data_IF_519871524841
#
_entry.id   IF_519871524841
#
_cell.length_a   1.000
_cell.length_b   1.000
_cell.length_c   1.000
_cell.angle_alpha   90.00
_cell.angle_beta   90.00
_cell.angle_gamma   90.00
#
_symmetry.space_group_name_H-M   'P 1'
#
loop_
_entity.id
_entity.type
_entity.pdbx_description
1 polymer ?
#
# COMPACT_ATOMS: atom_id res chain seq x y z
N UNK A 1 -0.19 -1.08 6.99
CA UNK A 1 -1.24 0.00 6.76
C UNK A 1 -0.93 0.04 8.78
N UNK A 2 -1.68 -0.97 9.23
CA UNK A 2 -1.16 -1.10 10.94
C UNK A 2 0.34 -0.75 11.42
N UNK A 3 0.86 -1.21 10.60
CA UNK A 3 2.23 -1.34 10.99
C UNK A 3 3.10 -0.58 11.19
N UNK A 4 3.02 0.96 10.19
CA UNK A 4 3.06 2.28 10.39
C UNK A 4 2.86 2.95 11.63
N UNK A 5 1.56 2.49 11.68
CA UNK A 5 1.03 3.32 13.05
C UNK A 5 1.71 2.92 14.84
N UNK A 6 1.77 1.67 14.36
CA UNK A 6 3.14 0.96 15.31
C UNK A 6 4.45 1.59 15.67
N UNK A 7 4.87 1.90 14.23
CA UNK A 7 6.29 1.70 13.50
C UNK A 7 6.45 3.40 14.18
N UNK A 8 6.07 4.45 13.85
CA UNK A 8 5.80 6.02 14.26
C UNK A 8 6.14 6.31 15.35
N UNK A 9 5.35 5.77 16.84
CA UNK A 9 5.88 6.30 17.73
C UNK A 9 7.31 5.27 18.21
N UNK A 10 7.70 4.57 17.81
CA UNK A 10 9.06 3.78 18.42
C UNK A 10 9.93 4.31 17.60
N UNK A 11 9.75 5.24 16.26
CA UNK A 11 11.32 5.93 15.54
C UNK A 11 11.38 7.49 16.01
N UNK A 12 10.37 7.98 16.91
CA UNK A 12 9.89 8.74 17.31
C UNK A 12 10.78 9.13 18.66
N UNK A 13 10.15 7.81 19.61
CA UNK A 13 11.10 7.46 20.78
C UNK A 13 12.37 7.03 20.44
N UNK A 14 12.72 6.54 19.69
CA UNK A 14 14.21 6.52 18.90
C UNK A 14 14.99 7.87 18.96
N UNK A 15 14.08 8.82 18.27
CA UNK A 15 14.96 9.82 18.05
C UNK A 15 15.07 10.78 19.44
N UNK A 16 14.86 10.28 20.76
CA UNK A 16 14.50 11.02 21.95
C UNK A 16 13.43 12.35 21.89
N UNK A 17 12.53 11.72 21.31
CA UNK A 17 11.45 12.84 21.24
C UNK A 17 10.30 12.02 22.69
N UNK A 18 9.84 12.79 23.27
CA UNK A 18 8.36 12.04 23.81
C UNK A 18 7.66 12.88 23.99
N UNK A 19 6.42 12.28 24.33
CA UNK A 19 4.88 13.05 24.83
C UNK A 19 4.33 13.54 23.13
N UNK A 20 3.82 14.73 23.28
CA UNK A 20 2.89 15.28 22.35
C UNK A 20 3.82 16.03 21.10
N UNK A 21 5.35 16.12 21.20
CA UNK A 21 6.16 15.94 20.02
C UNK A 21 6.13 14.83 19.23
N UNK A 22 6.31 13.87 19.71
CA UNK A 22 5.92 12.30 18.94
C UNK A 22 4.71 12.04 18.34
N UNK A 23 3.86 12.72 18.77
CA UNK A 23 2.43 12.38 17.77
C UNK A 23 2.27 13.38 16.69
N UNK A 24 3.17 14.73 16.89
CA UNK A 24 3.48 15.56 15.81
C UNK A 24 4.32 15.37 15.14
N UNK A 25 5.38 14.90 15.18
CA UNK A 25 6.33 13.85 14.08
C UNK A 25 5.44 12.62 13.51
N UNK A 26 4.15 12.19 13.72
CA UNK A 26 3.77 11.06 12.53
C UNK A 26 2.85 12.27 11.60
N UNK A 27 2.49 13.14 11.64
CA UNK A 27 1.94 14.16 10.67
C UNK A 27 1.88 13.73 9.46
N UNK A 28 3.72 14.55 8.93
CA UNK A 28 4.00 14.63 7.90
C UNK A 28 4.17 13.49 7.24
N UNK A 29 4.93 12.09 7.76
CA UNK A 29 4.25 11.41 7.04
C UNK A 29 3.22 10.62 6.15
N UNK A 30 2.24 10.99 7.04
CA UNK A 30 0.61 10.64 6.57
C UNK A 30 0.50 12.16 5.30
N UNK A 31 0.66 13.52 5.27
CA UNK A 31 0.31 14.52 5.09
C UNK A 31 0.53 14.34 3.11
N UNK A 32 2.01 13.65 3.56
CA UNK A 32 3.16 12.95 2.09
C UNK A 32 2.22 11.94 1.59
N UNK A 33 2.08 11.05 2.07
CA UNK A 33 0.85 9.86 1.76
C UNK A 33 -0.07 10.10 1.36
N UNK A 34 -0.71 11.65 2.06
CA UNK A 34 -2.20 12.23 1.13
C UNK A 34 -1.89 12.37 0.04
N UNK A 35 -1.05 13.34 0.19
CA UNK A 35 -0.68 13.73 -1.40
C UNK A 35 -0.30 13.02 -2.64
N UNK A 36 0.66 12.14 -2.80
CA UNK A 36 1.02 11.00 -3.08
C UNK A 36 -0.32 10.61 -3.70
N UNK A 37 -1.09 9.84 -2.60
CA UNK A 37 -2.39 9.19 -3.05
C UNK A 37 -2.64 10.01 -4.22
N UNK A 38 -3.76 11.31 -4.11
CA UNK A 38 -4.43 12.28 -4.79
C UNK A 38 -3.53 12.08 -5.79
N UNK A 39 -2.23 12.44 -5.95
CA UNK A 39 -1.71 12.61 -7.54
C UNK A 39 -1.28 11.24 -8.34
N UNK A 40 -0.99 10.10 -7.55
CA UNK A 40 -1.36 8.81 -8.15
C UNK A 40 -2.89 8.53 -8.44
N UNK A 41 -3.42 8.90 -8.24
CA UNK A 41 -5.03 8.15 -8.18
C UNK A 41 -5.54 9.08 -9.05
N UNK A 42 -5.48 10.51 -9.50
CA UNK A 42 -5.21 11.65 -10.36
C UNK A 42 -4.83 10.89 -12.07
N UNK A 43 -3.18 10.70 -11.68
CA UNK A 43 -3.00 10.22 -12.65
C UNK A 43 -3.20 8.70 -13.45
N UNK A 44 -3.84 7.49 -12.62
CA UNK A 44 -4.05 6.66 -12.65
C UNK A 44 -5.59 6.83 -13.76
N UNK A 45 -6.26 7.55 -13.25
CA UNK A 45 -7.46 8.39 -13.24
C UNK A 45 -7.55 8.78 -15.29
N UNK A 46 -6.35 9.40 -15.28
CA UNK A 46 -6.28 10.95 -16.63
C UNK A 46 -6.24 9.45 -17.48
N UNK A 47 -4.55 8.29 -17.45
CA UNK A 47 -4.02 7.76 -18.13
C UNK A 47 -4.76 6.37 -18.05
N UNK A 48 -5.95 5.69 -17.39
CA UNK A 48 -6.86 4.71 -17.50
C UNK A 48 -5.87 3.43 -17.48
N UNK A 49 -4.92 3.61 -16.60
CA UNK A 49 -3.84 2.03 -16.66
C UNK A 49 -3.69 2.09 -15.08
N UNK A 50 -4.86 1.68 -14.43
CA UNK A 50 -5.03 1.72 -12.49
C UNK A 50 -4.32 0.31 -12.64
N UNK A 51 -4.13 -0.81 -13.10
CA UNK A 51 -3.54 -1.60 -12.84
C UNK A 51 -1.56 -1.38 -12.90
N UNK A 52 -1.99 -0.83 -13.60
CA UNK A 52 0.12 -0.25 -13.79
C UNK A 52 0.33 0.67 -12.87
N UNK A 53 -0.37 1.64 -12.45
CA UNK A 53 -0.12 2.44 -11.33
C UNK A 53 -0.35 1.87 -10.32
N UNK A 54 -1.47 1.17 -9.73
CA UNK A 54 -1.18 0.58 -8.29
C UNK A 54 -0.21 -0.15 -8.44
N UNK A 55 0.25 -1.60 -9.26
CA UNK A 55 1.01 -2.28 -9.21
C UNK A 55 2.86 -1.48 -9.04
N UNK A 56 3.02 -0.36 -10.04
CA UNK A 56 4.33 0.45 -9.81
C UNK A 56 4.03 1.10 -8.05
N UNK A 57 3.11 1.27 -7.65
CA UNK A 57 3.42 1.87 -6.33
C UNK A 57 3.57 0.92 -5.19
N UNK A 58 2.47 -0.26 -5.36
CA UNK A 58 2.89 -1.12 -4.53
C UNK A 58 4.36 -1.76 -4.78
N UNK A 59 5.26 -2.12 -6.10
CA UNK A 59 6.44 -2.58 -5.50
C UNK A 59 7.26 -1.23 -5.25
N UNK A 60 6.88 -0.03 -5.47
CA UNK A 60 8.25 1.41 -4.75
C UNK A 60 7.72 0.95 -3.45
N UNK A 61 6.17 0.96 -2.95
CA UNK A 61 6.35 0.49 -1.29
C UNK A 61 6.69 -0.49 -0.75
N UNK A 62 7.02 -1.73 -1.39
CA UNK A 62 7.89 -3.17 -1.11
C UNK A 62 9.34 -2.69 -0.75
N UNK A 63 9.82 -2.03 -1.83
CA UNK A 63 11.22 -1.70 -1.56
C UNK A 63 11.54 -1.10 -0.91
N UNK A 64 10.71 0.24 -0.57
CA UNK A 64 11.15 1.20 0.24
C UNK A 64 11.39 0.47 2.07
N UNK A 65 9.98 -0.74 2.28
CA UNK A 65 10.08 -1.39 3.13
C UNK A 65 11.46 -2.37 3.35
N UNK A 66 12.05 -2.94 2.28
CA UNK A 66 13.04 -3.63 1.77
C UNK A 66 14.56 -2.88 2.68
N UNK A 67 14.16 -1.60 1.65
CA UNK A 67 15.67 -0.66 2.22
C UNK A 67 15.35 -0.60 3.64
N UNK A 68 14.01 -0.46 4.13
CA UNK A 68 14.30 0.07 5.52
C UNK A 68 15.13 -1.20 6.86
N UNK A 69 14.39 -2.44 6.25
CA UNK A 69 14.90 -3.51 7.02
C UNK A 69 16.63 -3.99 6.66
N UNK A 70 17.09 -3.46 5.61
CA UNK A 70 18.64 -2.96 5.23
C UNK A 70 19.35 -1.78 6.33
N UNK A 71 19.37 -0.70 6.52
CA UNK A 71 19.58 0.17 7.00
C UNK A 71 20.08 0.09 8.60
N UNK A 72 21.06 0.65 8.44
CA UNK A 72 21.65 0.76 9.97
C UNK A 72 20.79 0.87 11.55
N UNK A 73 20.94 0.62 12.09
CA UNK A 73 19.90 0.62 13.38
C UNK A 73 20.08 2.45 14.02
N UNK A 74 21.49 3.52 13.62
CA UNK A 74 21.92 4.56 13.60
C UNK A 74 21.06 5.43 13.11
N UNK A 75 20.29 4.99 11.40
CA UNK A 75 19.85 6.45 10.80
C UNK A 75 18.77 6.30 10.63
N UNK A 76 18.26 7.27 12.53
CA UNK A 76 16.73 7.54 12.42
C UNK A 76 16.10 8.45 10.99
N UNK A 77 17.04 9.29 11.33
CA UNK A 77 16.55 10.23 9.82
C UNK A 77 15.81 9.33 8.63
N UNK A 78 16.83 8.41 8.02
CA UNK A 78 16.77 7.84 7.12
C UNK A 78 15.16 6.95 6.97
N UNK A 79 15.70 6.63 8.11
CA UNK A 79 14.43 5.64 8.21
C UNK A 79 13.30 6.36 8.20
N UNK A 80 12.97 7.60 9.01
CA UNK A 80 11.73 8.08 9.01
C UNK A 80 11.42 8.28 7.25
N UNK A 81 11.90 9.07 6.63
CA UNK A 81 11.91 9.34 5.14
C UNK A 81 11.62 7.81 4.39
N UNK A 82 12.55 6.84 4.27
CA UNK A 82 11.54 5.69 3.74
C UNK A 82 10.17 5.33 4.44
N UNK A 83 9.59 5.75 5.79
CA UNK A 83 9.04 5.25 5.81
C UNK A 83 7.53 6.39 5.72
N UNK A 84 7.81 7.04 4.80
CA UNK A 84 6.63 8.38 4.37
C UNK A 84 7.02 7.73 3.02
N UNK A 85 7.74 7.25 2.31
CA UNK A 85 7.66 6.48 1.08
C UNK A 85 7.10 4.89 1.04
N UNK A 86 7.19 4.06 2.09
CA UNK A 86 6.43 3.15 2.57
C UNK A 86 5.37 3.41 2.22
N UNK A 87 5.15 4.22 3.25
CA UNK A 87 2.93 5.02 3.53
C UNK A 87 2.59 5.41 2.28
N UNK A 88 3.12 5.84 1.18
CA UNK A 88 2.65 6.54 0.07
C UNK A 88 2.77 5.62 -0.91
N UNK A 89 3.51 4.76 -0.84
CA UNK A 89 3.18 3.53 -1.88
C UNK A 89 2.19 2.97 -1.19
N UNK A 90 2.07 2.31 -0.40
CA UNK A 90 0.81 1.28 0.51
C UNK A 90 -0.41 2.31 0.21
N UNK A 91 -0.62 3.37 0.50
CA UNK A 91 -2.11 4.04 0.74
C UNK A 91 -2.40 4.79 -0.95
N UNK A 92 -1.51 4.93 -1.87
CA UNK A 92 -1.65 5.44 -2.91
C UNK A 92 -2.17 3.85 -4.01
N UNK A 93 -1.96 2.99 -3.94
CA UNK A 93 -2.43 1.45 -4.84
C UNK A 93 -4.01 1.74 -4.64
N UNK A 94 -4.38 1.96 -3.01
CA UNK A 94 -6.19 1.50 -2.91
C UNK A 94 -6.85 1.91 -3.73
N UNK A 95 -7.06 3.16 -4.30
CA UNK A 95 -8.03 4.50 -4.92
C UNK A 95 -7.87 3.52 -6.20
N UNK A 96 -7.02 3.49 -7.10
CA UNK A 96 -6.71 2.44 -8.15
C UNK A 96 -7.48 1.13 -8.50
N UNK A 97 -7.09 0.53 -7.46
CA UNK A 97 -7.83 -1.05 -6.99
C UNK A 97 -9.09 -0.99 -6.89
N UNK A 98 -9.88 0.35 -5.86
CA UNK A 98 -11.22 0.44 -5.55
C UNK A 98 -12.30 0.86 -7.15
N UNK A 99 -11.23 1.36 -7.87
CA UNK A 99 -11.36 1.79 -9.23
C UNK A 99 -11.84 1.01 -9.73
N UNK A 100 -10.78 0.24 -10.27
CA UNK A 100 -10.70 -1.52 -11.04
C UNK A 100 -11.74 -2.55 -10.55
N UNK A 101 -12.05 -2.43 -9.11
CA UNK A 101 -13.29 -3.25 -8.76
C UNK A 101 -14.43 -3.14 -9.04
N UNK A 102 -14.80 -2.10 -8.88
CA UNK A 102 -16.05 -1.17 -9.25
C UNK A 102 -16.77 -0.86 -10.78
N UNK A 103 -15.18 -0.90 -11.92
CA UNK A 103 -15.15 -0.82 -13.10
C UNK A 103 -15.70 -2.37 -13.35
N UNK A 104 -15.17 -3.49 -12.82
CA UNK A 104 -15.27 -4.93 -12.98
C UNK A 104 -16.59 -5.58 -12.99
N UNK A 105 -17.26 -4.96 -12.03
CA UNK A 105 -18.94 -5.40 -11.48
C UNK A 105 -20.14 -4.40 -12.00
N UNK A 106 -20.80 -5.27 -12.36
CA UNK A 106 -21.85 -4.71 -12.49
C UNK A 106 -23.22 -4.56 -11.68
N UNK A 107 -23.86 -3.63 -11.68
CA UNK A 107 -25.21 -3.04 -10.86
C UNK A 107 -24.12 -2.54 -9.57
N UNK A 108 -25.47 -1.29 -8.68
CA UNK A 108 -24.69 -0.54 -7.75
C UNK A 108 -25.08 -1.79 -6.26
N UNK A 109 -26.31 -2.80 -6.46
CA UNK A 109 -25.92 -3.41 -5.45
C UNK A 109 -24.76 -4.29 -5.19
N UNK A 110 -23.94 -5.01 -6.12
CA UNK A 110 -22.94 -5.78 -6.33
C UNK A 110 -21.84 -5.14 -6.10
N UNK A 111 -21.63 -3.82 -6.84
CA UNK A 111 -20.48 -3.29 -6.11
C UNK A 111 -20.33 -2.51 -4.64
N UNK A 112 -21.46 -2.35 -4.24
CA UNK A 112 -21.29 -2.28 -2.54
C UNK A 112 -21.10 -3.38 -1.91
N UNK A 113 -21.49 -4.43 -2.36
CA UNK A 113 -21.03 -5.81 -1.85
C UNK A 113 -19.60 -6.32 -2.17
N UNK A 114 -19.06 -6.06 -3.29
CA UNK A 114 -18.04 -6.51 -3.58
C UNK A 114 -16.81 -5.71 -2.85
N UNK A 115 -17.05 -3.81 -2.44
CA UNK A 115 -16.36 -3.22 -1.89
C UNK A 115 -16.60 -3.48 -0.31
N UNK A 116 -17.92 -4.05 -0.18
CA UNK A 116 -17.88 -4.32 1.68
C UNK A 116 -16.99 -5.41 1.98
N UNK A 117 -16.85 -6.50 0.93
CA UNK A 117 -15.99 -7.67 1.36
C UNK A 117 -14.19 -7.23 0.91
N UNK A 118 -14.05 -6.47 0.17
CA UNK A 118 -13.12 -6.00 -0.15
C UNK A 118 -12.50 -5.26 1.48
N UNK A 119 -13.21 -4.65 1.70
CA UNK A 119 -13.09 -3.96 3.08
C UNK A 119 -12.73 -4.57 4.09
N UNK A 120 -13.39 -5.80 4.48
CA UNK A 120 -13.87 -6.74 5.25
C UNK A 120 -12.60 -7.56 5.44
N UNK A 121 -11.93 -8.01 4.32
CA UNK A 121 -10.73 -8.92 4.21
C UNK A 121 -9.47 -7.52 4.16
N UNK A 122 -9.77 -6.22 4.17
CA UNK A 122 -8.63 -5.60 4.99
C UNK A 122 -8.55 -5.49 6.24
N UNK A 123 -9.61 -5.68 6.82
CA UNK A 123 -9.97 -5.50 8.61
C UNK A 123 -8.95 -6.76 9.00
N UNK A 124 -8.75 -8.12 8.95
CA UNK A 124 -8.66 -9.22 8.93
C UNK A 124 -6.93 -9.15 8.51
N UNK A 125 -6.40 -8.65 7.56
CA UNK A 125 -5.29 -8.52 7.19
C UNK A 125 -4.31 -7.58 8.14
N UNK A 126 -5.06 -6.42 8.78
CA UNK A 126 -4.87 -5.86 9.26
C UNK A 126 -4.23 -6.08 11.01
N UNK A 127 -5.55 -7.03 11.25
CA UNK A 127 -5.02 -7.77 12.60
C UNK A 127 -3.82 -8.26 13.03
N UNK A 128 -3.65 -9.43 11.46
CA UNK A 128 -2.13 -10.38 11.46
C UNK A 128 -1.15 -9.03 11.70
N UNK A 129 -1.56 -8.32 10.77
CA UNK A 129 -0.27 -7.36 10.58
C UNK A 129 0.15 -6.66 11.47
N UNK A 130 -0.79 -6.34 13.43
CA UNK A 130 0.17 -5.96 14.50
C UNK A 130 0.58 -6.96 15.27
N UNK A 131 0.42 -8.35 14.84
CA UNK A 131 0.97 -9.63 15.60
C UNK A 131 2.39 -9.81 14.79
N UNK A 132 2.66 -9.32 13.70
CA UNK A 132 4.10 -9.51 13.19
C UNK A 132 4.96 -8.79 14.09
N UNK A 133 4.75 -7.50 13.86
CA UNK A 133 5.71 -6.84 14.78
C UNK A 133 6.31 -7.24 16.10
N UNK A 134 7.28 -8.07 16.48
CA UNK A 134 7.32 -8.48 17.99
C UNK A 134 8.55 -8.01 18.83
N UNK A 135 7.69 -7.61 19.94
CA UNK A 135 8.55 -6.24 20.84
C UNK A 135 10.03 -6.65 20.64
N UNK A 136 10.69 -8.08 20.68
CA UNK A 136 11.72 -8.66 21.17
C UNK A 136 12.43 -8.18 19.71
N UNK A 137 12.38 -7.66 18.66
CA UNK A 137 12.75 -7.14 17.77
C UNK A 137 13.33 -5.88 17.11
N UNK A 138 12.96 -4.72 18.72
CA UNK A 138 13.54 -3.57 18.29
C UNK A 138 14.98 -3.40 18.38
N UNK A 139 15.29 -2.59 17.44
CA UNK A 139 14.52 -1.48 17.09
C UNK A 139 14.53 -1.75 15.54
N UNK A 140 14.88 -2.94 14.78
CA UNK A 140 15.36 -3.16 14.04
C UNK A 140 13.98 -3.72 12.57
N UNK A 141 13.26 -4.18 13.68
CA UNK A 141 12.15 -5.32 13.07
C UNK A 141 12.15 -5.75 12.04
N UNK A 142 13.31 -6.58 11.33
CA UNK A 142 13.87 -6.95 10.05
C UNK A 142 12.69 -7.91 10.00
N UNK A 143 11.67 -9.15 10.28
CA UNK A 143 11.16 -10.07 10.38
C UNK A 143 9.53 -9.04 9.71
N UNK A 144 9.26 -8.23 10.62
CA UNK A 144 8.23 -7.07 10.52
C UNK A 144 8.19 -6.52 9.18
N UNK A 145 9.62 -5.96 8.76
CA UNK A 145 9.76 -5.28 7.44
C UNK A 145 9.52 -6.23 6.30
N UNK A 146 10.13 -7.29 6.18
CA UNK A 146 10.08 -7.83 5.42
C UNK A 146 9.12 -9.06 5.29
N UNK A 147 8.05 -9.65 6.01
CA UNK A 147 6.91 -9.77 5.97
C UNK A 147 5.97 -8.48 5.06
N UNK A 148 5.99 -7.40 5.36
CA UNK A 148 5.13 -6.54 4.93
C UNK A 148 6.04 -6.14 3.09
N UNK A 149 7.31 -6.36 3.08
CA UNK A 149 7.94 -6.90 1.73
C UNK A 149 7.25 -7.35 0.69
N UNK A 150 7.40 -8.81 1.72
CA UNK A 150 7.05 -10.06 0.71
C UNK A 150 5.57 -10.37 0.36
N UNK A 151 5.17 -9.43 1.86
CA UNK A 151 3.14 -9.71 1.19
C UNK A 151 2.58 -8.08 0.43
N UNK A 152 3.49 -7.40 -0.08
CA UNK A 152 3.14 -6.00 -1.13
C UNK A 152 3.87 -6.65 -2.13
N UNK A 153 4.94 -7.06 -2.53
CA UNK A 153 5.21 -8.32 -3.42
C UNK A 153 4.34 -8.72 -4.08
N UNK A 154 4.00 -9.61 -3.51
CA UNK A 154 3.09 -10.32 -4.00
C UNK A 154 1.83 -9.90 -4.47
N UNK A 155 1.27 -8.94 -3.10
CA UNK A 155 -0.01 -8.03 -4.02
C UNK A 155 0.52 -7.50 -5.22
N UNK A 156 1.26 -7.22 -5.89
CA UNK A 156 1.88 -6.26 -7.00
C UNK A 156 1.98 -7.50 -8.10
N UNK A 157 2.50 -8.64 -8.02
CA UNK A 157 2.45 -9.88 -8.50
C UNK A 157 1.04 -10.07 -9.02
N UNK A 158 0.04 -10.26 -8.11
CA UNK A 158 -1.24 -10.34 -8.36
C UNK A 158 -1.63 -9.28 -9.30
N UNK A 159 -1.48 -8.41 -8.92
CA UNK A 159 -2.44 -6.69 -9.90
C UNK A 159 -1.78 -7.17 -11.36
N UNK A 160 -0.30 -7.28 -11.44
CA UNK A 160 0.19 -7.52 -12.59
C UNK A 160 -0.54 -8.90 -13.30
N UNK A 161 -0.30 -9.97 -12.74
CA UNK A 161 -1.18 -10.93 -13.07
C UNK A 161 -2.71 -10.98 -13.84
N UNK A 162 -3.27 -10.15 -12.49
CA UNK A 162 -5.33 -9.75 -12.81
C UNK A 162 -4.81 -8.85 -14.33
N UNK A 163 -3.83 -8.19 -14.49
CA UNK A 163 -3.97 -7.20 -15.46
C UNK A 163 -3.03 -7.98 -16.83
N UNK A 164 -2.22 -8.77 -16.54
CA UNK A 164 -2.33 -9.61 -18.41
C UNK A 164 -3.58 -10.58 -18.19
N UNK A 165 -4.18 -10.71 -17.46
CA UNK A 165 -5.40 -11.72 -17.77
C UNK A 165 -6.47 -11.02 -18.21
N UNK A 166 -6.91 -9.85 -17.93
CA UNK A 166 -7.65 -8.40 -18.63
C UNK A 166 -7.08 -8.58 -19.92
N UNK A 167 -5.45 -8.27 -20.41
CA UNK A 167 -5.06 -7.76 -21.35
C UNK A 167 -5.62 -8.84 -22.67
N UNK A 168 -5.35 -9.93 -22.23
CA UNK A 168 -5.66 -11.48 -23.27
C UNK A 168 -6.96 -11.34 -23.35
N UNK A 169 -7.90 -11.27 -22.06
CA UNK A 169 -9.55 -11.59 -22.58
C UNK A 169 -9.85 -10.59 -23.29
N UNK A 170 -9.15 -9.12 -22.99
CA UNK A 170 -9.83 -8.00 -23.78
C UNK A 170 -9.38 -8.28 -25.39
N UNK A 171 -7.83 -8.87 -25.71
CA UNK A 171 -7.77 -9.23 -26.96
C UNK A 171 -8.77 -10.64 -27.30
N UNK A 172 -9.48 -11.49 -27.09
CA UNK A 172 -10.16 -12.81 -27.35
C UNK A 172 -11.49 -11.97 -27.53
N UNK A 173 -12.01 -10.82 -26.80
CA UNK A 173 -13.43 -9.85 -27.21
C UNK A 173 -13.38 -9.31 -28.26
N UNK A 174 -14.95 -9.57 -29.29
CA UNK A 174 -15.39 -8.74 -30.35
C UNK A 174 -15.21 -7.55 -30.04
N UNK A 175 -15.40 -6.58 -31.01
CA UNK A 175 -16.05 -5.39 -31.48
C UNK A 175 -16.93 -4.78 -30.37
N UNK A 176 -18.48 -5.92 -30.66
CA UNK A 176 -19.31 -5.90 -29.77
C UNK A 176 -19.34 -5.97 -28.26
N UNK A 177 -18.26 -6.62 -27.74
CA UNK A 177 -18.24 -6.63 -26.44
C UNK A 177 -17.86 -6.33 -25.41
N UNK A 178 -18.12 -6.34 -24.12
CA UNK A 178 -17.67 -5.46 -23.11
C UNK A 178 -16.28 -5.43 -22.64
N UNK A 179 -15.50 -4.00 -22.83
CA UNK A 179 -14.04 -4.46 -22.53
C UNK A 179 -13.79 -4.06 -21.01
N UNK A 180 -13.37 -5.23 -20.57
CA UNK A 180 -12.61 -5.07 -18.67
C UNK A 180 -11.71 -3.89 -18.93
N UNK A 181 -11.78 -3.28 -17.07
CA UNK A 181 -10.78 -2.23 -17.49
C UNK A 181 -9.45 -2.76 -16.45
N UNK A 182 -8.60 -1.60 -17.76
CA UNK A 182 -7.00 -2.31 -17.00
C UNK A 182 -6.27 -0.89 -16.30
#
# INVERSE_FOLDING_TARGET
MASLSLFAPTIVAGLGYTGLHAQLFTVPPYACAYVTTLLLSWFADIRNQRCLVSSGSMAVGSFAFLAQALLPDTAFRARFGLLCVAASGSFASIPPLLGLLSSNVRGAGAIGLAIAINVSMGGTGQIIGVWIYKANEKPGYFTGHMTNFAMLLFGSLVVCGLRYYYVTRNHSLGSADHKWAT
#
